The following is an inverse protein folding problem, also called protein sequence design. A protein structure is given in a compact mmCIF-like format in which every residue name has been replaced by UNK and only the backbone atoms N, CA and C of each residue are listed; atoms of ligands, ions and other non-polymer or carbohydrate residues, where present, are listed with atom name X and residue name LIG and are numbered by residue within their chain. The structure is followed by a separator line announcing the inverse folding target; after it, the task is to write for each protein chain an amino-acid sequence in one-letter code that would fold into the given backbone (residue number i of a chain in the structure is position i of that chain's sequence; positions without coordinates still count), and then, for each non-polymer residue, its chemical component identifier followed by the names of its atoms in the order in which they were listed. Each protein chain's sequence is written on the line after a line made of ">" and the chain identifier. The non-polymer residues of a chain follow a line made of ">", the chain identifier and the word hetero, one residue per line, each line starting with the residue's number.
data_IF_032960435616
#
_entry.id   IF_032960435616
#
_cell.length_a   1.000
_cell.length_b   1.000
_cell.length_c   1.000
_cell.angle_alpha   90.00
_cell.angle_beta   90.00
_cell.angle_gamma   90.00
#
_symmetry.space_group_name_H-M   'P 1'
#
loop_
_entity.id
_entity.type
_entity.pdbx_description
1 polymer ?
#
# COMPACT_ATOMS: atom_id res chain seq x y z
N UNK A 1 22.72 18.96 39.70
CA UNK A 1 21.42 18.44 40.26
C UNK A 1 20.49 19.44 39.37
N UNK A 2 20.99 19.99 38.32
CA UNK A 2 19.99 21.30 37.68
C UNK A 2 19.62 20.63 35.95
N UNK A 3 19.95 19.86 35.68
CA UNK A 3 19.44 19.38 33.81
C UNK A 3 18.35 19.40 34.31
N UNK A 4 17.67 17.97 35.08
CA UNK A 4 16.50 17.35 35.36
C UNK A 4 15.50 18.54 35.66
N UNK A 5 15.72 19.88 35.99
CA UNK A 5 15.08 21.17 36.20
C UNK A 5 14.53 21.40 35.04
N UNK A 6 15.28 21.73 34.24
CA UNK A 6 15.09 22.17 32.81
C UNK A 6 13.81 21.58 31.75
N UNK A 7 13.83 19.80 31.92
CA UNK A 7 13.18 19.37 31.53
C UNK A 7 11.43 19.23 32.07
N UNK A 8 11.53 19.73 32.99
CA UNK A 8 10.46 19.95 34.12
C UNK A 8 9.12 20.66 33.69
N UNK A 9 9.58 21.74 33.08
CA UNK A 9 8.42 22.78 32.32
C UNK A 9 7.94 22.01 30.70
N UNK A 10 8.56 21.03 30.36
CA UNK A 10 8.69 20.56 28.71
C UNK A 10 7.34 19.56 29.63
N UNK A 11 7.08 19.23 30.00
CA UNK A 11 6.30 17.86 30.92
C UNK A 11 4.58 19.02 31.34
N UNK A 12 4.62 20.04 31.01
CA UNK A 12 3.33 20.62 31.95
C UNK A 12 2.48 21.31 30.68
N UNK A 13 1.25 20.05 30.52
CA UNK A 13 0.10 20.40 30.03
C UNK A 13 0.35 21.02 28.76
N UNK A 14 0.12 20.60 27.76
CA UNK A 14 -1.20 20.09 26.78
C UNK A 14 -1.23 18.75 25.85
N UNK A 15 -2.35 18.29 25.28
CA UNK A 15 -1.60 17.66 24.25
C UNK A 15 -1.12 18.34 22.87
N UNK A 16 -0.01 18.07 22.96
CA UNK A 16 0.67 19.10 21.62
C UNK A 16 1.16 17.83 20.81
N UNK A 17 0.14 17.24 20.34
CA UNK A 17 0.05 16.72 18.59
C UNK A 17 1.65 16.74 17.99
N UNK A 18 1.94 18.04 17.79
CA UNK A 18 2.42 18.52 16.70
C UNK A 18 4.03 18.48 17.21
N UNK A 19 3.84 18.08 18.47
CA UNK A 19 5.43 18.16 19.42
C UNK A 19 5.75 16.79 19.46
N UNK A 20 4.35 15.66 19.70
CA UNK A 20 4.66 14.36 19.74
C UNK A 20 4.84 13.72 18.04
N UNK A 21 4.84 14.44 16.89
CA UNK A 21 5.38 13.89 15.94
C UNK A 21 6.88 13.95 15.17
N UNK A 22 7.10 15.56 15.89
CA UNK A 22 8.11 16.24 15.37
C UNK A 22 9.14 16.00 16.23
N UNK A 23 8.97 15.83 17.70
CA UNK A 23 9.98 15.39 18.47
C UNK A 23 10.10 16.66 19.22
N UNK A 24 9.83 16.21 20.54
CA UNK A 24 9.53 17.39 21.90
C UNK A 24 11.25 17.97 22.64
N UNK A 25 12.13 17.25 22.13
CA UNK A 25 13.32 17.62 22.71
C UNK A 25 14.58 18.11 21.45
N UNK A 26 15.49 19.27 21.80
CA UNK A 26 16.45 19.10 20.80
C UNK A 26 17.43 18.13 20.24
N UNK A 27 17.89 17.00 19.63
CA UNK A 27 18.26 16.17 19.45
C UNK A 27 17.40 14.70 19.55
N UNK A 28 16.39 14.80 19.70
CA UNK A 28 15.32 13.66 19.95
C UNK A 28 14.53 13.11 18.34
N UNK A 29 14.73 11.63 17.39
CA UNK A 29 14.38 11.83 16.52
C UNK A 29 13.00 11.89 16.18
N UNK A 30 12.41 12.33 15.79
CA UNK A 30 10.33 12.60 14.98
C UNK A 30 9.91 11.20 15.55
N UNK A 31 8.88 10.99 16.43
CA UNK A 31 7.89 9.59 16.27
C UNK A 31 7.74 9.15 15.40
N UNK A 32 7.61 9.80 13.71
CA UNK A 32 7.12 9.20 12.33
C UNK A 32 8.43 8.53 12.11
N UNK A 33 9.82 8.86 12.19
CA UNK A 33 11.10 8.42 11.76
C UNK A 33 11.10 6.79 12.65
N UNK A 34 11.06 6.97 14.17
CA UNK A 34 10.79 5.79 15.15
C UNK A 34 9.78 4.97 14.80
N UNK A 35 8.53 5.28 14.34
CA UNK A 35 7.13 4.64 13.57
C UNK A 35 7.83 3.71 12.62
N UNK A 36 8.92 3.95 11.82
CA UNK A 36 9.04 3.62 10.55
C UNK A 36 8.38 3.83 9.46
N UNK A 37 7.71 5.67 9.60
CA UNK A 37 6.54 6.28 8.46
C UNK A 37 7.02 7.19 7.87
N UNK A 38 7.98 6.74 6.68
CA UNK A 38 8.49 7.45 5.70
C UNK A 38 7.66 8.14 4.86
N UNK A 39 7.42 9.47 5.20
CA UNK A 39 6.50 9.76 4.13
C UNK A 39 6.31 10.13 2.45
N UNK A 40 8.50 10.47 2.43
CA UNK A 40 8.79 10.53 1.29
C UNK A 40 9.17 9.50 0.35
N UNK A 41 9.25 8.24 1.38
CA UNK A 41 9.26 7.21 0.32
C UNK A 41 7.91 6.66 0.16
N UNK A 42 7.07 6.65 0.93
CA UNK A 42 5.58 6.34 0.42
C UNK A 42 4.59 6.91 -0.95
N UNK A 43 5.33 8.31 -0.90
CA UNK A 43 4.92 9.03 -2.44
C UNK A 43 5.93 9.00 -3.11
N UNK A 44 7.24 8.24 -2.72
CA UNK A 44 8.17 7.85 -3.95
C UNK A 44 7.87 6.22 -4.76
N UNK A 45 7.86 5.35 -4.01
CA UNK A 45 6.98 4.22 -3.59
C UNK A 45 5.61 4.32 -5.21
N UNK A 46 4.69 5.00 -4.46
CA UNK A 46 3.33 6.03 -5.00
C UNK A 46 3.50 5.72 -6.51
N UNK A 47 4.20 6.41 -6.48
CA UNK A 47 4.55 7.41 -8.14
C UNK A 47 5.61 6.05 -8.79
N UNK A 48 6.29 5.13 -8.60
CA UNK A 48 6.52 4.14 -9.53
C UNK A 48 5.30 3.48 -10.01
N UNK A 49 3.98 3.33 -9.28
CA UNK A 49 3.12 2.58 -10.19
C UNK A 49 2.74 2.92 -11.38
N UNK A 50 2.73 4.41 -11.13
CA UNK A 50 2.29 5.48 -12.76
C UNK A 50 3.94 5.35 -13.40
N UNK A 51 4.79 5.17 -12.88
CA UNK A 51 6.47 5.43 -13.83
C UNK A 51 6.49 3.57 -14.49
N UNK A 52 6.20 2.76 -13.73
CA UNK A 52 6.64 1.67 -14.00
C UNK A 52 6.23 1.04 -15.84
N UNK A 53 5.39 1.61 -16.22
CA UNK A 53 5.30 1.46 -17.78
C UNK A 53 6.55 2.11 -18.39
N UNK A 54 7.06 3.36 -17.75
CA UNK A 54 8.12 3.71 -18.73
C UNK A 54 9.47 3.31 -18.70
N UNK A 55 10.03 2.24 -19.43
CA UNK A 55 10.98 1.44 -18.89
C UNK A 55 12.27 1.46 -18.30
N UNK A 56 12.54 2.97 -17.99
CA UNK A 56 14.05 3.58 -17.55
C UNK A 56 14.23 2.78 -16.21
N UNK A 57 15.14 2.12 -16.22
CA UNK A 57 15.86 1.48 -14.97
C UNK A 57 15.39 1.78 -13.62
N UNK A 58 14.66 1.06 -12.92
CA UNK A 58 13.71 1.27 -11.71
C UNK A 58 15.08 0.87 -10.71
N UNK A 59 15.34 1.41 -9.99
CA UNK A 59 16.08 1.31 -8.45
C UNK A 59 15.36 0.58 -7.62
N UNK A 60 15.68 -0.91 -7.71
CA UNK A 60 14.82 -1.38 -7.01
C UNK A 60 14.95 -1.85 -5.27
N UNK A 61 15.93 -0.77 -4.87
CA UNK A 61 16.60 -0.25 -3.58
C UNK A 61 14.91 0.13 -2.60
N UNK A 62 14.15 0.38 -3.31
CA UNK A 62 12.98 0.67 -2.40
C UNK A 62 12.28 -0.74 -1.77
N UNK A 63 12.47 -2.09 -2.28
CA UNK A 63 12.77 -2.58 -1.54
C UNK A 63 13.01 -3.40 -0.18
N UNK A 64 14.69 -2.81 -0.19
CA UNK A 64 15.19 -2.45 0.99
C UNK A 64 14.64 -2.13 1.81
N UNK A 65 13.76 -0.66 1.60
CA UNK A 65 13.32 0.14 2.67
C UNK A 65 11.70 -0.18 2.25
N UNK A 66 11.29 -1.63 2.65
CA UNK A 66 10.33 -1.54 2.20
C UNK A 66 9.05 -2.07 4.06
N UNK A 67 8.24 -0.98 3.97
CA UNK A 67 7.57 -0.28 5.17
C UNK A 67 6.06 -1.33 4.90
N UNK A 68 5.09 -1.57 6.40
CA UNK A 68 3.93 -1.81 6.56
C UNK A 68 2.93 -0.81 6.39
N UNK A 69 3.68 0.56 6.53
CA UNK A 69 2.94 1.51 7.28
C UNK A 69 2.13 2.15 6.39
N UNK A 70 2.83 2.20 4.78
CA UNK A 70 1.96 2.62 3.38
C UNK A 70 1.07 1.72 3.32
N UNK A 71 1.08 0.30 2.68
CA UNK A 71 0.23 -0.99 2.78
C UNK A 71 -1.00 -0.09 3.63
N UNK A 72 -0.84 -0.18 5.05
CA UNK A 72 -2.08 -0.15 5.77
C UNK A 72 -2.68 1.03 6.12
N UNK A 73 -2.11 2.02 5.53
CA UNK A 73 -2.64 3.81 5.03
C UNK A 73 -3.52 3.80 3.98
N UNK A 74 -3.28 2.91 2.88
CA UNK A 74 -3.72 2.36 1.36
C UNK A 74 -5.55 1.69 1.89
N UNK A 75 -4.88 0.60 2.84
CA UNK A 75 -5.81 0.12 3.38
C UNK A 75 -6.90 0.74 4.08
N UNK A 76 -6.38 1.29 5.22
CA UNK A 76 -7.89 1.82 5.93
C UNK A 76 -8.23 3.75 5.24
N UNK A 77 -7.28 3.62 3.75
CA UNK A 77 -7.94 4.73 2.88
C UNK A 77 -8.87 4.48 2.04
N UNK A 78 -8.59 3.21 1.93
CA UNK A 78 -9.60 2.79 0.71
C UNK A 78 -10.88 2.04 1.58
N UNK A 79 -10.92 1.58 2.71
CA UNK A 79 -11.81 1.25 3.75
C UNK A 79 -13.20 2.77 3.84
N UNK A 80 -11.98 3.89 4.12
CA UNK A 80 -13.02 4.96 4.18
C UNK A 80 -13.80 5.81 2.99
N UNK A 81 -12.98 5.23 1.96
CA UNK A 81 -13.87 5.44 0.48
C UNK A 81 -14.84 4.79 0.56
N UNK A 82 -15.03 3.26 0.62
CA UNK A 82 -16.13 2.22 0.83
C UNK A 82 -17.06 3.09 1.72
N UNK A 83 -16.97 3.78 3.13
CA UNK A 83 -17.59 4.15 3.87
C UNK A 83 -18.42 5.11 3.14
N UNK A 84 -17.06 6.05 2.84
CA UNK A 84 -18.39 7.02 2.31
C UNK A 84 -19.36 6.86 0.79
N UNK A 85 -19.23 5.89 0.55
CA UNK A 85 -20.06 5.52 -0.55
C UNK A 85 -21.31 4.45 0.06
N UNK A 86 -21.26 4.47 1.77
CA UNK A 86 -22.49 3.99 2.33
C UNK A 86 -22.34 1.97 2.32
N UNK A 87 -20.64 1.44 1.97
CA UNK A 87 -20.41 0.53 2.32
C UNK A 87 -19.54 -0.34 3.21
N UNK A 88 -20.30 -0.77 4.22
CA UNK A 88 -19.81 -0.90 5.59
C UNK A 88 -18.54 -2.71 5.37
N UNK A 89 -17.95 -2.14 4.46
CA UNK A 89 -16.77 -3.90 4.91
C UNK A 89 -15.48 -4.02 4.89
N UNK A 90 -15.05 -2.77 6.09
CA UNK A 90 -14.11 -3.18 6.70
C UNK A 90 -13.56 -4.39 7.09
N UNK A 91 -13.99 -5.19 7.55
CA UNK A 91 -13.96 -6.45 7.91
C UNK A 91 -13.21 -7.90 6.65
N UNK A 92 -13.69 -7.41 5.34
CA UNK A 92 -14.17 -8.22 4.22
C UNK A 92 -12.25 -7.40 3.44
N UNK A 93 -12.29 -6.21 3.87
CA UNK A 93 -11.41 -5.58 2.32
C UNK A 93 -9.53 -6.50 3.89
N UNK A 94 -9.78 -5.94 5.15
CA UNK A 94 -8.76 -6.50 6.14
C UNK A 94 -8.14 -8.09 5.79
N UNK A 95 -9.57 -8.91 6.08
CA UNK A 95 -9.42 -10.17 5.64
C UNK A 95 -9.01 -10.57 4.33
N UNK A 96 -9.52 -10.02 3.02
CA UNK A 96 -9.10 -10.43 1.89
C UNK A 96 -7.64 -9.90 1.36
N UNK A 97 -7.27 -8.91 2.48
CA UNK A 97 -5.63 -8.30 2.26
C UNK A 97 -5.26 -9.22 2.90
N UNK A 98 -5.35 -9.62 4.19
CA UNK A 98 -3.69 -10.84 4.70
C UNK A 98 -3.92 -11.98 4.02
N UNK A 99 -5.43 -12.72 3.70
CA UNK A 99 -4.92 -13.86 3.25
C UNK A 99 -4.44 -13.93 1.32
N UNK A 100 -4.89 -12.46 1.08
CA UNK A 100 -3.83 -12.59 -0.55
C UNK A 100 -2.70 -12.32 -0.22
N UNK A 101 -2.04 -11.87 0.73
CA UNK A 101 -0.74 -11.44 1.08
C UNK A 101 -0.18 -12.78 1.23
N UNK A 102 -0.71 -13.16 2.25
CA UNK A 102 -0.02 -14.61 2.58
C UNK A 102 0.18 -15.69 0.99
N UNK A 103 -1.01 -15.85 0.68
CA UNK A 103 -1.08 -16.62 -0.38
C UNK A 103 0.20 -16.08 -1.84
N UNK A 104 0.04 -14.93 -2.28
CA UNK A 104 1.19 -14.58 -2.85
C UNK A 104 2.57 -14.56 -2.51
N UNK A 105 2.69 -14.63 -0.97
CA UNK A 105 4.17 -14.57 -0.24
C UNK A 105 4.61 -16.61 -0.02
N UNK A 106 3.30 -17.45 -0.17
CA UNK A 106 3.84 -19.06 -0.27
C UNK A 106 3.92 -19.49 -1.50
N UNK A 107 2.81 -18.58 -2.81
CA UNK A 107 3.05 -18.69 -4.19
C UNK A 107 4.68 -18.54 -4.97
N UNK A 108 4.77 -17.41 -4.43
CA UNK A 108 6.59 -17.09 -5.19
C UNK A 108 7.44 -17.49 -4.34
N UNK A 109 7.24 -17.62 -3.06
CA UNK A 109 8.37 -18.67 -2.56
C UNK A 109 8.46 -20.10 -3.09
N UNK A 110 7.60 -20.72 -3.37
CA UNK A 110 7.90 -22.25 -4.09
C UNK A 110 7.94 -21.97 -5.25
N UNK A 111 7.85 -20.72 -6.21
CA UNK A 111 7.94 -20.58 -7.66
C UNK A 111 9.77 -20.17 -7.73
N UNK A 112 10.23 -19.57 -6.92
CA UNK A 112 11.54 -19.33 -6.91
C UNK A 112 12.88 -19.88 -5.96
N UNK A 113 14.20 -19.54 -6.42
CA UNK A 113 14.73 -20.57 -5.37
C UNK A 113 15.35 -19.04 -4.36
N UNK A 114 15.30 -18.18 -4.86
CA UNK A 114 14.94 -16.61 -4.01
C UNK A 114 13.90 -16.37 -3.28
N UNK A 115 14.40 -16.56 -1.63
CA UNK A 115 13.70 -15.63 -1.25
C UNK A 115 13.00 -14.81 -0.69
N UNK A 116 11.59 -14.51 -0.84
CA UNK A 116 11.02 -12.90 -0.33
C UNK A 116 10.53 -13.21 1.04
N UNK A 117 10.79 -11.77 1.78
CA UNK A 117 10.10 -11.49 2.59
C UNK A 117 8.71 -11.05 2.49
N UNK A 118 7.80 -11.58 4.10
CA UNK A 118 6.69 -11.23 4.04
C UNK A 118 6.09 -9.90 3.98
N UNK A 119 7.35 -8.94 4.64
CA UNK A 119 6.97 -7.81 4.70
C UNK A 119 6.97 -7.04 3.38
N UNK A 120 7.74 -7.40 2.21
CA UNK A 120 8.00 -7.08 1.20
C UNK A 120 7.27 -7.44 0.04
N UNK A 121 6.19 -8.55 0.65
CA UNK A 121 5.33 -8.90 -0.60
C UNK A 121 4.91 -8.36 0.16
N UNK A 122 4.29 -7.93 1.13
CA UNK A 122 3.13 -6.44 1.58
C UNK A 122 3.17 -5.89 1.38
N UNK A 123 4.23 -4.91 1.24
CA UNK A 123 4.85 -3.62 0.52
C UNK A 123 4.28 -3.77 -0.69
N UNK A 124 4.89 -4.52 -1.95
CA UNK A 124 4.87 -4.32 -3.48
C UNK A 124 3.47 -4.79 -3.24
N UNK A 125 2.54 -5.86 -2.56
CA UNK A 125 0.97 -5.45 -3.34
C UNK A 125 0.41 -4.52 -3.13
N UNK A 126 0.87 -3.61 -1.83
CA UNK A 126 -0.20 -2.58 -0.92
C UNK A 126 0.41 -1.38 -2.01
N UNK A 127 1.16 -1.55 -2.20
CA UNK A 127 1.60 0.28 -2.78
C UNK A 127 0.75 0.30 -4.28
N UNK A 128 1.17 -1.49 -5.05
CA UNK A 128 0.00 -1.37 -6.26
C UNK A 128 -0.96 -1.35 -6.15
N UNK A 129 -1.99 -1.29 -5.00
CA UNK A 129 -3.18 -0.93 -5.00
C UNK A 129 -3.80 0.54 -5.03
N UNK A 130 -2.67 1.64 -5.47
CA UNK A 130 -3.14 2.91 -5.76
C UNK A 130 -4.34 3.26 -6.52
N UNK A 131 -4.00 2.59 -7.88
CA UNK A 131 -4.85 2.68 -9.05
C UNK A 131 -6.29 2.19 -8.49
N UNK A 132 -6.46 1.15 -7.54
CA UNK A 132 -8.04 0.89 -7.14
C UNK A 132 -8.72 1.65 -5.99
N UNK A 133 -7.46 2.18 -5.24
CA UNK A 133 -7.68 3.40 -4.32
C UNK A 133 -8.07 4.79 -5.05
N UNK A 134 -7.68 4.72 -5.95
CA UNK A 134 -8.07 6.27 -6.79
C UNK A 134 -9.60 5.85 -7.61
N UNK A 135 -9.99 4.63 -8.03
CA UNK A 135 -10.77 4.26 -8.42
C UNK A 135 -12.35 3.80 -7.71
N UNK A 136 -11.79 3.51 -6.16
CA UNK A 136 -12.75 3.47 -5.07
C UNK A 136 -13.25 5.19 -5.00
N UNK A 137 -12.33 6.12 -5.08
CA UNK A 137 -12.28 7.31 -5.06
C UNK A 137 -13.31 8.10 -5.91
N UNK A 138 -13.10 7.50 -6.93
CA UNK A 138 -14.00 8.37 -7.75
C UNK A 138 -15.28 7.41 -8.19
N UNK A 139 -15.28 6.22 -7.66
CA UNK A 139 -16.36 5.09 -7.73
C UNK A 139 -17.66 6.43 -6.76
N UNK A 140 -17.48 7.07 -5.68
CA UNK A 140 -18.18 8.08 -5.26
C UNK A 140 -18.76 8.80 -6.59
N UNK A 141 -18.31 9.35 -7.00
CA UNK A 141 -18.92 10.51 -7.93
C UNK A 141 -19.17 9.13 -9.39
N UNK A 142 -18.98 8.24 -9.76
CA UNK A 142 -19.74 7.31 -10.61
C UNK A 142 -20.73 7.04 -10.12
N UNK A 143 -21.48 7.07 -9.25
CA UNK A 143 -22.67 6.49 -8.39
C UNK A 143 -23.66 6.22 -9.02
N UNK A 144 -24.27 7.28 -9.97
CA UNK A 144 -25.11 7.42 -10.75
C UNK A 144 -24.92 6.97 -12.56
N UNK A 145 -23.78 6.27 -12.45
CA UNK A 145 -23.29 5.60 -13.98
C UNK A 145 -23.98 3.90 -13.98
N UNK A 146 -24.15 3.84 -14.57
CA UNK A 146 -24.54 2.42 -15.75
C UNK A 146 -23.60 1.13 -14.60
N UNK A 147 -24.08 0.43 -13.92
CA UNK A 147 -23.07 -0.93 -13.18
C UNK A 147 -21.90 -1.38 -14.52
N UNK A 148 -22.74 -1.84 -15.16
CA UNK A 148 -21.89 -2.05 -16.45
C UNK A 148 -20.44 -1.44 -16.71
N UNK A 149 -20.77 -0.06 -16.90
CA UNK A 149 -19.93 0.86 -16.98
C UNK A 149 -18.71 1.10 -15.89
N UNK A 150 -19.36 0.51 -14.67
CA UNK A 150 -18.59 0.80 -13.73
C UNK A 150 -17.63 -0.37 -13.37
N UNK A 151 -17.99 -1.48 -13.65
CA UNK A 151 -17.45 -2.91 -13.76
C UNK A 151 -16.44 -2.92 -14.99
N UNK A 152 -16.37 -2.37 -16.12
CA UNK A 152 -15.48 -2.41 -17.03
C UNK A 152 -14.24 -1.38 -16.48
N UNK A 153 -14.53 -0.24 -15.93
CA UNK A 153 -13.72 0.76 -15.46
C UNK A 153 -13.04 -0.54 -14.84
N UNK A 154 -13.56 -0.63 -13.63
CA UNK A 154 -12.94 -1.54 -12.16
C UNK A 154 -12.18 -2.64 -12.74
N UNK A 155 -12.24 -3.24 -14.18
CA UNK A 155 -11.52 -4.68 -14.80
C UNK A 155 -10.40 -4.04 -14.99
N UNK A 156 -10.41 -2.49 -15.84
CA UNK A 156 -9.11 -1.87 -16.48
C UNK A 156 -8.09 -1.20 -15.34
N UNK A 157 -8.44 -0.84 -14.36
CA UNK A 157 -8.22 -0.57 -13.19
C UNK A 157 -7.24 -1.68 -12.57
N UNK A 158 -7.86 -2.96 -12.07
CA UNK A 158 -7.26 -4.02 -12.08
C UNK A 158 -6.12 -4.43 -12.55
N UNK A 159 -6.48 -4.75 -14.17
CA UNK A 159 -5.21 -5.39 -14.89
C UNK A 159 -4.09 -4.45 -14.66
N UNK A 160 -4.15 -3.06 -14.69
CA UNK A 160 -3.21 -1.94 -14.13
C UNK A 160 -2.54 -2.34 -13.03
N UNK A 161 -3.28 -2.15 -11.96
CA UNK A 161 -2.53 -2.85 -10.61
C UNK A 161 -1.84 -4.29 -10.63
N UNK A 162 -2.30 -5.30 -11.68
CA UNK A 162 -2.09 -6.10 -11.46
C UNK A 162 -0.45 -6.61 -12.51
N UNK A 163 -0.35 -5.62 -13.35
CA UNK A 163 0.56 -5.85 -14.43
C UNK A 163 1.87 -4.80 -13.65
N UNK A 164 1.37 -3.74 -12.94
CA UNK A 164 2.69 -3.00 -12.41
C UNK A 164 3.13 -4.20 -10.58
N UNK A 165 2.68 -5.01 -10.32
CA UNK A 165 2.63 -5.56 -9.20
C UNK A 165 3.36 -7.02 -9.59
N UNK A 166 2.86 -7.41 -10.55
CA UNK A 166 3.62 -8.49 -11.62
C UNK A 166 5.55 -8.56 -11.96
N UNK A 167 5.14 -7.28 -12.66
CA UNK A 167 6.59 -6.50 -12.91
C UNK A 167 7.79 -6.58 -11.88
N UNK A 168 6.85 -5.87 -10.84
CA UNK A 168 8.00 -5.73 -9.69
C UNK A 168 8.50 -7.00 -8.96
N UNK A 169 7.76 -8.10 -8.91
CA UNK A 169 8.02 -9.12 -8.52
C UNK A 169 8.80 -10.05 -9.32
N UNK A 170 8.36 -10.25 -10.51
CA UNK A 170 9.53 -10.27 -11.60
C UNK A 170 10.75 -10.12 -11.63
N UNK A 171 10.86 -8.77 -11.45
CA UNK A 171 12.23 -8.12 -11.69
C UNK A 171 13.07 -8.41 -10.32
N UNK A 172 12.32 -8.18 -8.89
CA UNK A 172 13.20 -8.82 -7.79
C UNK A 172 13.11 -9.75 -7.74
N UNK A 173 12.79 -10.67 -8.28
CA UNK A 173 12.87 -12.42 -7.96
C UNK A 173 13.71 -12.99 -9.30
N UNK A 174 14.13 -11.75 -10.07
CA UNK A 174 14.60 -12.41 -11.02
C UNK A 174 14.40 -13.14 -12.62
N UNK A 175 12.79 -13.61 -12.30
CA UNK A 175 11.91 -14.86 -12.91
C UNK A 175 11.93 -14.49 -14.02
N UNK A 176 12.26 -15.04 -14.93
CA UNK A 176 12.22 -14.65 -16.52
C UNK A 176 11.71 -16.06 -16.54
N UNK A 177 10.82 -15.39 -17.72
CA UNK A 177 9.34 -16.24 -18.54
C UNK A 177 8.27 -16.74 -17.54
N UNK A 178 8.33 -15.91 -16.85
CA UNK A 178 7.31 -16.85 -15.74
C UNK A 178 6.05 -15.65 -15.21
N UNK A 179 5.78 -14.29 -16.02
CA UNK A 179 5.23 -12.92 -15.60
C UNK A 179 3.78 -13.40 -15.19
N UNK A 180 3.21 -14.38 -16.33
CA UNK A 180 1.67 -15.09 -16.76
C UNK A 180 1.20 -15.72 -15.36
N UNK A 181 2.05 -16.18 -15.22
CA UNK A 181 1.95 -17.43 -13.99
C UNK A 181 1.47 -16.56 -12.33
N UNK A 182 2.48 -15.26 -12.36
CA UNK A 182 2.69 -14.22 -11.31
C UNK A 182 0.87 -13.85 -11.61
N UNK A 183 0.89 -13.06 -12.40
CA UNK A 183 -0.04 -12.20 -13.12
C UNK A 183 -1.59 -12.65 -13.02
N UNK A 184 -1.82 -13.82 -13.22
CA UNK A 184 -2.85 -14.26 -12.74
C UNK A 184 -3.68 -14.20 -11.42
N UNK A 185 -2.71 -14.87 -10.36
CA UNK A 185 -3.34 -14.52 -9.32
C UNK A 185 -3.65 -12.92 -8.73
N UNK A 186 -2.33 -12.19 -8.88
CA UNK A 186 -2.53 -10.67 -8.80
C UNK A 186 -3.92 -9.91 -9.12
N UNK A 187 -3.98 -10.27 -10.30
CA UNK A 187 -5.59 -10.43 -11.39
C UNK A 187 -6.80 -10.41 -10.45
N UNK A 188 -6.55 -11.53 -9.85
CA UNK A 188 -7.93 -11.74 -9.21
C UNK A 188 -8.04 -11.00 -7.94
N UNK A 189 -7.08 -11.21 -7.17
CA UNK A 189 -6.92 -9.90 -5.88
C UNK A 189 -7.22 -8.82 -6.25
N UNK A 190 -6.66 -7.97 -7.17
CA UNK A 190 -6.78 -6.59 -7.09
C UNK A 190 -8.62 -6.20 -8.06
N UNK A 191 -9.21 -7.27 -8.94
CA UNK A 191 -10.41 -7.61 -8.79
C UNK A 191 -11.39 -7.64 -8.27
N UNK A 192 -10.71 -8.81 -7.08
CA UNK A 192 -11.39 -8.80 -5.24
C UNK A 192 -12.13 -7.64 -4.97
N UNK A 193 -10.79 -6.61 -4.69
CA UNK A 193 -10.92 -4.94 -4.44
C UNK A 193 -11.83 -4.39 -5.45
N UNK A 194 -11.48 -3.94 -6.30
CA UNK A 194 -12.54 -3.17 -7.44
C UNK A 194 -14.07 -3.55 -7.38
N UNK A 195 -14.05 -5.17 -7.45
CA UNK A 195 -15.66 -5.20 -6.99
C UNK A 195 -16.21 -4.85 -5.68
N UNK A 196 -15.35 -5.21 -4.46
CA UNK A 196 -16.04 -4.14 -3.36
C UNK A 196 -16.26 -3.52 -3.72
N UNK A 197 -15.48 -2.36 -4.38
CA UNK A 197 -15.74 -1.28 -4.65
C UNK A 197 -16.72 -0.65 -5.60
N UNK A 198 -17.64 -1.26 -6.41
CA UNK A 198 -18.78 -1.27 -7.09
C UNK A 198 -19.51 -2.16 -7.05
N UNK A 199 -19.83 -2.82 -5.78
CA UNK A 199 -21.03 -3.65 -5.23
C UNK A 199 -20.79 -3.27 -4.21
#
# INVERSE_FOLDING_TARGET
>A
MNELSDYKDIYIDRTDFKGALTGYIPGDESLLKELGINFGTIKKESMLVTRVFNRSHINYGFLESADISGPLIFIILFSFFLLLNGKIHFGYVYFISLISTLFMFFLLNVMNNKWIDFIKCCSVMGYSLLPVLLYSFLSILMKYLDVWIRVIVALGVSLWASAVSSLIFVNYLEISNKLFLIWYPLFLVYACFTLLAVF
#
